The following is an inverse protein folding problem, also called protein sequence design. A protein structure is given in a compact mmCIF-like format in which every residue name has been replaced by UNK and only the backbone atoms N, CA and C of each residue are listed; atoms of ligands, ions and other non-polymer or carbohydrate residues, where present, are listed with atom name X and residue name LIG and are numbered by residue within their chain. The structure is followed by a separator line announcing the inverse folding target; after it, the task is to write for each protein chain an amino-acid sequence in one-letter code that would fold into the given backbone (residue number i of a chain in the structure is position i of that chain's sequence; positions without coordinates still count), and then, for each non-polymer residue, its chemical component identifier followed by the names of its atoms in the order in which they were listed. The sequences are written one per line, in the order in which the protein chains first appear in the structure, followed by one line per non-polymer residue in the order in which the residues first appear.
data_IF_764262109954
#
_entry.id   IF_764262109954
#
_cell.length_a   1.000
_cell.length_b   1.000
_cell.length_c   1.000
_cell.angle_alpha   90.00
_cell.angle_beta   90.00
_cell.angle_gamma   90.00
#
_symmetry.space_group_name_H-M   'P 1'
#
loop_
_entity.id
_entity.type
_entity.pdbx_description
1 polymer ?
#
# COMPACT_ATOMS: atom_id res chain seq x y z
N UNK A 1 -9.55 -25.41 7.10
CA UNK A 1 -10.12 -25.31 8.00
C UNK A 1 -10.38 -23.71 8.43
N UNK A 2 -12.04 -23.44 9.21
CA UNK A 2 -11.78 -22.33 9.81
C UNK A 2 -11.07 -21.80 11.01
N UNK A 3 -10.67 -23.01 11.65
CA UNK A 3 -9.53 -22.56 12.71
C UNK A 3 -7.87 -22.16 12.50
N UNK A 4 -7.45 -23.34 11.24
CA UNK A 4 -6.82 -22.72 10.50
C UNK A 4 -6.87 -21.27 9.72
N UNK A 5 -7.63 -20.67 9.50
CA UNK A 5 -7.85 -19.28 8.66
C UNK A 5 -7.65 -18.57 9.80
N UNK A 6 -8.35 -18.39 11.15
CA UNK A 6 -8.58 -17.66 11.94
C UNK A 6 -6.77 -17.71 12.96
N UNK A 7 -6.14 -18.77 12.82
CA UNK A 7 -4.75 -19.13 12.98
C UNK A 7 -4.12 -17.69 12.16
N UNK A 8 -4.47 -18.35 10.62
CA UNK A 8 -3.39 -17.65 9.40
C UNK A 8 -4.05 -15.98 9.57
N UNK A 9 -5.37 -15.74 9.84
CA UNK A 9 -5.35 -14.46 10.11
C UNK A 9 -5.05 -13.35 11.20
N UNK A 10 -4.16 -14.08 12.08
CA UNK A 10 -3.46 -13.22 13.58
C UNK A 10 -2.25 -12.86 12.73
N UNK A 11 -1.64 -13.65 11.20
CA UNK A 11 -0.47 -12.94 10.85
C UNK A 11 -0.26 -11.23 11.05
N UNK A 12 1.01 -10.58 11.50
CA UNK A 12 0.70 -9.44 11.78
C UNK A 12 2.39 -9.23 11.05
N UNK A 13 3.15 -9.87 10.28
CA UNK A 13 3.83 -9.47 9.40
C UNK A 13 5.32 -9.41 10.14
N UNK A 14 6.40 -8.88 9.75
CA UNK A 14 7.87 -8.72 10.58
C UNK A 14 8.22 -7.73 11.06
N UNK A 15 7.32 -6.51 10.80
CA UNK A 15 8.03 -4.99 10.87
C UNK A 15 7.65 -4.76 12.53
N UNK A 16 7.23 -5.89 13.57
CA UNK A 16 7.35 -5.51 14.96
C UNK A 16 8.18 -6.18 15.70
N UNK A 17 9.03 -7.16 15.25
CA UNK A 17 10.26 -7.67 15.59
C UNK A 17 11.78 -7.26 14.70
N UNK A 18 11.78 -6.32 13.90
CA UNK A 18 13.47 -6.20 13.44
C UNK A 18 14.56 -7.41 14.15
N UNK A 19 14.19 -6.90 15.32
CA UNK A 19 15.83 -7.55 15.91
C UNK A 19 16.08 -8.81 15.81
N UNK A 20 14.83 -9.63 15.43
CA UNK A 20 14.99 -11.01 15.37
C UNK A 20 15.60 -11.58 14.22
N UNK A 21 15.96 -10.49 12.98
CA UNK A 21 16.71 -10.44 12.08
C UNK A 21 18.16 -9.99 12.28
N UNK A 22 18.76 -9.58 13.01
CA UNK A 22 19.60 -9.07 13.40
C UNK A 22 20.59 -10.05 14.17
N UNK A 23 21.76 -10.85 13.70
CA UNK A 23 22.51 -12.01 14.68
C UNK A 23 23.59 -11.44 15.34
N UNK A 24 23.39 -9.61 15.65
CA UNK A 24 24.59 -9.38 16.44
C UNK A 24 23.96 -9.18 17.50
N UNK A 25 22.02 -9.39 17.64
CA UNK A 25 21.58 -8.76 19.16
C UNK A 25 21.45 -10.36 19.57
N UNK A 26 22.34 -10.19 20.62
CA UNK A 26 22.47 -11.51 21.60
C UNK A 26 21.41 -11.72 22.84
N UNK A 27 19.84 -10.54 22.85
CA UNK A 27 18.63 -11.03 23.84
C UNK A 27 17.90 -11.56 22.35
N UNK A 28 18.16 -11.39 21.17
CA UNK A 28 17.31 -11.73 20.16
C UNK A 28 17.78 -13.51 19.10
N UNK A 29 18.97 -14.01 19.97
CA UNK A 29 19.79 -15.02 19.68
C UNK A 29 18.97 -16.23 19.23
N UNK A 30 17.98 -16.54 20.13
CA UNK A 30 17.13 -17.55 20.13
C UNK A 30 16.45 -17.48 18.62
N UNK A 31 15.32 -16.01 18.92
CA UNK A 31 14.83 -15.99 17.61
C UNK A 31 15.16 -15.92 16.71
N UNK A 32 16.21 -15.87 16.31
CA UNK A 32 17.17 -15.61 15.03
C UNK A 32 17.81 -16.64 14.93
N UNK A 33 18.42 -17.76 15.50
CA UNK A 33 18.04 -18.83 15.07
C UNK A 33 16.93 -19.77 14.93
N UNK A 34 16.39 -19.84 15.64
CA UNK A 34 14.96 -20.16 15.19
C UNK A 34 14.08 -19.84 13.90
N UNK A 35 13.76 -18.64 13.62
CA UNK A 35 13.67 -18.17 12.06
C UNK A 35 14.61 -18.61 10.93
N UNK A 36 15.75 -19.05 11.57
CA UNK A 36 16.62 -18.91 10.64
C UNK A 36 16.70 -20.93 10.24
N UNK A 37 16.18 -21.32 11.14
CA UNK A 37 15.74 -22.58 11.21
C UNK A 37 14.38 -23.41 10.76
N UNK A 38 13.42 -22.31 10.47
CA UNK A 38 12.16 -22.60 9.92
C UNK A 38 11.83 -22.06 8.43
N UNK A 39 12.67 -21.00 8.06
CA UNK A 39 12.25 -20.40 6.77
C UNK A 39 13.42 -20.95 6.25
N UNK A 40 13.10 -20.92 4.41
CA UNK A 40 13.83 -21.31 3.36
C UNK A 40 14.90 -19.80 3.45
N UNK A 41 15.82 -20.14 2.82
CA UNK A 41 16.88 -18.54 3.02
C UNK A 41 16.30 -17.44 1.86
N UNK A 42 15.43 -18.14 1.04
CA UNK A 42 14.06 -16.90 0.01
C UNK A 42 13.26 -16.26 1.01
N UNK A 43 12.38 -17.02 1.87
CA UNK A 43 11.59 -16.85 3.04
C UNK A 43 12.33 -15.70 3.76
N UNK A 44 13.41 -16.27 4.40
CA UNK A 44 14.21 -15.66 5.16
C UNK A 44 14.93 -14.10 4.85
N UNK A 45 14.84 -13.90 3.25
CA UNK A 45 15.34 -13.00 2.97
C UNK A 45 14.53 -11.83 2.57
N UNK A 46 13.37 -12.22 2.21
CA UNK A 46 12.06 -11.99 1.82
C UNK A 46 11.59 -11.21 3.10
N UNK A 47 11.39 -11.97 4.18
CA UNK A 47 10.84 -11.18 5.15
C UNK A 47 11.91 -10.40 6.47
N UNK A 48 13.39 -10.55 6.02
CA UNK A 48 14.19 -9.35 6.42
C UNK A 48 13.87 -8.08 5.78
N UNK A 49 13.89 -8.38 4.41
CA UNK A 49 13.67 -7.06 3.29
C UNK A 49 12.09 -6.41 3.67
N UNK A 50 11.05 -7.26 4.30
CA UNK A 50 9.78 -6.69 4.81
C UNK A 50 9.98 -6.11 5.87
N UNK A 51 10.55 -6.21 6.65
CA UNK A 51 10.78 -5.82 8.44
C UNK A 51 10.57 -4.50 8.42
N UNK A 52 11.05 -3.34 7.18
CA UNK A 52 11.59 -2.01 7.26
C UNK A 52 9.72 -1.37 6.47
N UNK A 53 8.93 -2.11 5.99
CA UNK A 53 7.94 -1.44 4.99
C UNK A 53 6.31 -2.25 5.49
N UNK A 54 6.49 -3.57 5.75
CA UNK A 54 5.12 -4.44 6.39
C UNK A 54 4.54 -3.59 7.90
N UNK A 55 3.82 -2.49 7.46
CA UNK A 55 3.18 -2.44 8.77
C UNK A 55 1.64 -2.14 8.56
N UNK A 56 0.99 -3.07 9.12
CA UNK A 56 -0.54 -3.45 9.33
C UNK A 56 -1.12 -1.91 9.57
N UNK A 57 -2.31 -2.26 8.54
CA UNK A 57 -3.30 -1.01 8.69
C UNK A 57 -4.54 -0.94 9.49
N UNK A 58 -4.68 -0.56 10.09
CA UNK A 58 -5.85 -0.98 11.49
C UNK A 58 -7.30 -0.93 10.63
N UNK A 59 -8.14 -2.07 11.18
CA UNK A 59 -9.27 -2.12 10.78
C UNK A 59 -10.27 -1.11 10.72
N UNK A 60 -10.24 0.36 11.60
CA UNK A 60 -10.75 1.62 11.54
C UNK A 60 -10.20 2.18 10.29
N UNK A 61 -8.89 2.48 10.13
CA UNK A 61 -8.48 2.90 8.74
C UNK A 61 -8.81 2.46 7.78
N UNK A 62 -9.08 0.77 7.32
CA UNK A 62 -9.28 0.07 6.11
C UNK A 62 -10.83 0.68 6.32
N UNK A 63 -11.88 0.75 7.38
CA UNK A 63 -13.11 1.11 7.05
C UNK A 63 -13.28 2.64 6.64
N UNK A 64 -12.63 3.52 7.35
CA UNK A 64 -12.77 4.66 6.56
C UNK A 64 -12.33 4.85 5.28
N UNK A 65 -11.53 4.36 4.75
CA UNK A 65 -10.73 4.36 3.21
C UNK A 65 -12.15 4.00 2.82
N UNK A 66 -12.51 2.27 3.03
CA UNK A 66 -14.12 2.09 2.26
C UNK A 66 -15.35 2.71 2.11
N UNK A 67 -15.30 3.35 3.18
CA UNK A 67 -16.18 4.74 3.27
C UNK A 67 -16.47 5.91 2.50
N UNK A 68 -15.51 6.26 2.06
CA UNK A 68 -14.68 6.95 0.97
C UNK A 68 -14.85 6.74 0.14
N UNK A 69 -14.39 5.53 -0.69
CA UNK A 69 -15.06 5.34 -1.73
C UNK A 69 -16.52 4.62 -2.16
N UNK A 70 -16.96 4.27 -1.13
CA UNK A 70 -18.60 4.35 -1.38
C UNK A 70 -19.13 5.65 -1.52
N UNK A 71 -18.51 6.62 -0.52
CA UNK A 71 -19.17 8.21 -0.83
C UNK A 71 -18.82 8.59 -2.33
N UNK A 72 -17.87 8.12 -2.81
CA UNK A 72 -17.16 8.60 -4.28
C UNK A 72 -18.01 7.73 -5.63
N UNK A 73 -18.86 6.59 -4.61
CA UNK A 73 -19.91 5.91 -5.69
C UNK A 73 -19.26 4.64 -6.55
N UNK A 74 -18.33 4.30 -5.49
CA UNK A 74 -17.62 3.00 -5.63
C UNK A 74 -18.55 1.96 -4.81
N UNK A 75 -19.17 0.90 -5.85
CA UNK A 75 -20.09 -0.31 -5.08
C UNK A 75 -19.67 -1.39 -5.53
N UNK A 76 -19.04 -1.62 -6.51
CA UNK A 76 -18.75 -3.18 -7.50
C UNK A 76 -17.46 -3.44 -8.22
N UNK A 77 -16.68 -4.07 -8.44
CA UNK A 77 -15.57 -3.74 -9.76
C UNK A 77 -14.63 -4.91 -9.65
N UNK A 78 -13.36 -4.15 -9.70
CA UNK A 78 -12.45 -5.30 -10.37
C UNK A 78 -10.95 -3.96 -8.98
N UNK A 79 -10.86 -5.16 -8.05
CA UNK A 79 -10.47 -4.02 -6.98
C UNK A 79 -8.74 -4.89 -6.80
N UNK A 80 -7.65 -3.66 -6.95
CA UNK A 80 -6.64 -3.96 -6.94
C UNK A 80 -5.74 -3.50 -5.75
N UNK A 81 -5.35 -4.53 -4.61
CA UNK A 81 -4.16 -4.21 -3.77
C UNK A 81 -2.74 -4.65 -4.00
N UNK A 82 -2.09 -3.42 -4.29
CA UNK A 82 -0.74 -3.94 -4.60
C UNK A 82 0.51 -4.11 -4.14
N UNK A 83 0.29 -4.18 -2.79
CA UNK A 83 0.88 -4.50 -1.42
C UNK A 83 -0.11 -4.98 -0.26
N UNK A 84 -0.75 -6.33 -0.22
CA UNK A 84 -1.79 -7.08 -0.01
C UNK A 84 -1.00 -7.18 1.16
N UNK A 85 -0.16 -7.52 1.92
CA UNK A 85 0.16 -8.50 3.06
C UNK A 85 -0.80 -9.84 2.86
N UNK A 86 -1.32 -10.17 4.28
CA UNK A 86 -2.36 -11.01 4.32
C UNK A 86 -3.55 -10.94 3.94
N UNK A 87 -3.79 -9.57 3.15
CA UNK A 87 -5.33 -9.06 2.88
C UNK A 87 -6.32 -8.50 3.78
N UNK A 88 -6.02 -7.82 4.32
CA UNK A 88 -6.62 -7.05 5.65
C UNK A 88 -7.86 -6.59 5.08
N UNK A 89 -6.68 -5.64 3.74
CA UNK A 89 -8.14 -4.54 3.03
C UNK A 89 -9.35 -6.03 2.44
N UNK A 90 -8.88 -6.61 1.68
CA UNK A 90 -10.26 -7.74 1.23
C UNK A 90 -11.03 -8.50 2.63
N UNK A 91 -10.21 -8.36 3.45
CA UNK A 91 -11.47 -9.30 4.81
C UNK A 91 -12.58 -8.00 5.27
N UNK A 92 -11.72 -6.72 4.94
CA UNK A 92 -12.19 -5.64 6.15
C UNK A 92 -13.19 -5.02 5.01
N UNK A 93 -13.43 -5.70 3.80
CA UNK A 93 -14.57 -4.77 2.49
C UNK A 93 -15.81 -5.13 2.96
N UNK A 94 -16.48 -3.92 2.77
CA UNK A 94 -17.64 -4.29 3.29
C UNK A 94 -18.99 -5.19 2.31
N UNK A 95 -20.15 -5.57 2.97
CA UNK A 95 -20.95 -6.27 2.20
C UNK A 95 -21.27 -6.06 1.22
N UNK A 96 -21.86 -4.57 1.13
CA UNK A 96 -22.34 -4.23 -0.85
C UNK A 96 -21.13 -4.26 -1.38
N UNK A 97 -19.84 -4.39 -1.08
CA UNK A 97 -18.49 -4.29 -1.90
C UNK A 97 -18.26 -5.65 -2.36
N UNK A 98 -18.57 -7.03 -0.91
CA UNK A 98 -18.44 -8.24 -1.75
C UNK A 98 -18.51 -8.67 -3.11
N UNK A 99 -19.13 -8.41 -3.92
CA UNK A 99 -19.29 -8.93 -5.12
C UNK A 99 -18.17 -8.65 -6.42
N UNK A 100 -17.12 -7.33 -5.43
CA UNK A 100 -16.00 -7.15 -6.50
C UNK A 100 -15.05 -8.79 -6.50
N UNK A 101 -14.40 -8.49 -7.94
CA UNK A 101 -13.22 -9.51 -8.63
C UNK A 101 -12.21 -8.65 -7.77
N UNK A 102 -11.64 -9.85 -6.66
CA UNK A 102 -10.49 -8.95 -6.03
C UNK A 102 -8.09 -9.72 -6.69
N UNK A 103 -7.89 -8.54 -6.73
CA UNK A 103 -6.47 -9.10 -6.97
C UNK A 103 -5.72 -8.45 -6.06
N UNK A 104 -4.52 -9.16 -5.88
CA UNK A 104 -3.55 -8.91 -4.70
C UNK A 104 -2.40 -8.97 -5.48
N UNK A 105 -1.13 -7.94 -5.03
CA UNK A 105 0.17 -8.36 -5.02
C UNK A 105 0.79 -8.41 -3.83
N UNK A 106 1.96 -9.13 -3.28
CA UNK A 106 2.59 -9.30 -2.46
C UNK A 106 3.90 -9.62 -2.87
N UNK A 107 4.87 -9.23 -1.97
CA UNK A 107 6.17 -9.36 -2.53
C UNK A 107 6.83 -10.41 -1.50
N UNK A 108 6.14 -10.34 -0.33
CA UNK A 108 6.88 -11.25 1.05
C UNK A 108 6.05 -12.58 0.73
N UNK A 109 6.51 -14.06 0.29
CA UNK A 109 6.56 -14.91 -0.08
C UNK A 109 5.50 -15.75 1.38
N UNK A 110 5.63 -15.49 2.17
CA UNK A 110 5.01 -16.16 3.73
C UNK A 110 3.62 -15.07 3.63
N UNK A 111 3.22 -14.24 3.43
CA UNK A 111 2.60 -13.23 3.55
C UNK A 111 1.63 -13.36 2.40
N UNK A 112 1.72 -13.98 1.04
CA UNK A 112 1.51 -13.97 0.38
C UNK A 112 1.05 -15.41 0.14
N UNK A 113 1.53 -16.25 0.14
CA UNK A 113 0.46 -17.53 0.39
C UNK A 113 -0.46 -17.60 1.47
N UNK A 114 0.15 -17.04 2.82
CA UNK A 114 -1.67 -17.11 3.55
C UNK A 114 -2.48 -16.43 2.98
N UNK A 115 -2.18 -15.08 2.32
CA UNK A 115 -3.58 -14.49 1.75
C UNK A 115 -4.28 -15.27 0.76
N UNK A 116 -3.11 -16.29 0.09
CA UNK A 116 -3.83 -17.00 -1.12
C UNK A 116 -5.29 -18.09 -0.11
N UNK A 117 -4.41 -18.49 0.55
CA UNK A 117 -5.25 -19.51 1.53
C UNK A 117 -6.49 -18.84 2.42
N UNK A 118 -6.55 -17.45 2.33
CA UNK A 118 -7.66 -16.71 2.94
C UNK A 118 -8.39 -16.32 2.39
N UNK A 119 -8.00 -16.17 0.67
CA UNK A 119 -8.91 -15.58 -0.14
C UNK A 119 -8.77 -16.38 -1.44
N UNK A 120 -9.09 -17.54 -1.28
CA UNK A 120 -9.04 -18.82 -2.56
C UNK A 120 -9.86 -17.97 -4.09
N UNK A 121 -10.64 -17.27 -4.11
CA UNK A 121 -11.11 -16.50 -5.08
C UNK A 121 -10.49 -15.07 -5.44
N UNK A 122 -9.49 -15.02 -4.58
CA UNK A 122 -8.65 -13.29 -5.43
C UNK A 122 -7.60 -14.21 -5.70
N UNK A 123 -7.28 -13.40 -7.16
CA UNK A 123 -6.31 -13.35 -7.86
C UNK A 123 -5.06 -12.67 -7.15
N UNK A 124 -4.15 -13.54 -6.04
CA UNK A 124 -2.97 -12.87 -5.97
C UNK A 124 -1.76 -13.39 -6.54
N UNK A 125 -0.92 -12.34 -6.91
CA UNK A 125 0.23 -12.75 -7.31
C UNK A 125 1.21 -12.82 -6.48
N UNK A 126 2.46 -13.31 -5.95
CA UNK A 126 3.47 -13.28 -4.72
C UNK A 126 4.95 -12.70 -5.94
N UNK A 127 5.19 -11.51 -5.82
CA UNK A 127 6.45 -10.70 -6.72
C UNK A 127 6.29 -9.43 -6.15
N UNK A 128 7.41 -8.75 -6.44
CA UNK A 128 6.82 -7.19 -6.32
C UNK A 128 6.02 -6.60 -7.58
N UNK A 129 5.54 -5.56 -7.00
CA UNK A 129 4.21 -4.95 -8.09
C UNK A 129 5.12 -4.35 -9.46
N UNK A 130 6.55 -4.39 -9.56
CA UNK A 130 7.39 -3.56 -10.57
C UNK A 130 6.79 -4.71 -11.42
N UNK A 131 6.93 -6.42 -10.77
CA UNK A 131 7.00 -7.43 -11.93
C UNK A 131 6.00 -7.77 -12.59
N UNK A 132 4.58 -6.98 -11.97
CA UNK A 132 2.92 -7.12 -12.69
C UNK A 132 2.67 -7.09 -13.82
N UNK A 133 2.11 -7.66 -15.02
CA UNK A 133 1.82 -7.08 -16.14
C UNK A 133 0.33 -7.22 -16.59
N UNK A 134 -0.34 -6.08 -15.27
CA UNK A 134 -1.58 -6.12 -15.15
C UNK A 134 -1.78 -4.91 -16.81
N UNK A 135 -2.95 -4.90 -17.06
CA UNK A 135 -3.68 -4.68 -18.71
C UNK A 135 -3.57 -2.95 -17.99
N UNK A 136 -3.30 -1.66 -18.48
CA UNK A 136 -3.38 -0.55 -18.23
C UNK A 136 -5.52 -0.68 -18.61
N UNK A 137 -5.70 0.32 -17.54
CA UNK A 137 -7.24 0.80 -17.75
C UNK A 137 -8.16 -0.53 -16.86
N UNK A 138 -7.83 -1.33 -16.06
CA UNK A 138 -8.54 -2.52 -16.02
C UNK A 138 -9.07 -2.28 -14.94
N UNK A 139 -8.83 -2.13 -13.59
CA UNK A 139 -9.12 -1.88 -12.73
C UNK A 139 -10.05 -0.93 -12.17
N UNK A 140 -11.19 -0.94 -11.48
CA UNK A 140 -12.22 -0.19 -10.59
C UNK A 140 -11.41 1.01 -10.00
N UNK A 141 -10.53 0.27 -9.17
CA UNK A 141 -10.15 0.63 -7.85
C UNK A 141 -8.55 0.08 -7.47
N UNK A 142 -8.06 1.21 -7.13
CA UNK A 142 -6.56 0.33 -6.57
C UNK A 142 -6.79 0.65 -4.96
N UNK A 143 -6.62 -0.06 -3.52
CA UNK A 143 -6.59 0.36 -2.29
C UNK A 143 -5.61 -0.07 -1.63
N UNK A 144 -5.08 0.42 -0.57
CA UNK A 144 -4.16 -0.26 -0.14
C UNK A 144 -3.03 0.43 1.16
N UNK A 145 -2.46 0.40 1.82
CA UNK A 145 -1.21 0.38 2.29
C UNK A 145 -0.09 0.47 1.50
N UNK A 146 0.24 1.40 1.14
CA UNK A 146 2.03 1.04 -0.09
C UNK A 146 2.69 1.24 0.68
N UNK A 147 4.21 0.23 0.15
CA UNK A 147 5.51 0.31 1.26
C UNK A 147 5.62 2.22 0.85
N UNK A 148 6.45 2.82 1.47
CA UNK A 148 7.18 4.12 1.67
C UNK A 148 8.15 4.07 2.30
N UNK A 149 9.08 4.75 1.78
CA UNK A 149 10.83 4.59 1.98
C UNK A 149 11.65 5.81 1.19
N UNK A 150 12.90 5.79 1.67
CA UNK A 150 13.60 6.65 0.66
C UNK A 150 14.24 5.70 -0.32
N UNK A 151 14.08 4.50 -0.74
CA UNK A 151 14.55 3.79 -1.75
C UNK A 151 13.46 3.62 -3.09
N UNK A 152 13.95 2.77 -4.06
CA UNK A 152 13.71 3.33 -5.68
C UNK A 152 13.25 1.58 -6.47
N UNK A 153 12.11 1.46 -6.90
CA UNK A 153 12.12 0.10 -7.32
C UNK A 153 12.46 0.79 -9.28
N UNK A 154 13.40 -0.73 -9.62
CA UNK A 154 13.54 -0.23 -10.74
C UNK A 154 12.48 -0.75 -12.19
N UNK A 155 11.65 -0.14 -12.82
CA UNK A 155 10.49 -0.61 -13.49
C UNK A 155 11.02 0.10 -14.99
N UNK A 156 11.56 -0.39 -16.21
CA UNK A 156 11.45 0.26 -17.28
C UNK A 156 10.39 1.56 -17.36
N UNK A 157 9.26 1.47 -17.52
CA UNK A 157 8.33 2.30 -17.62
C UNK A 157 8.41 3.65 -16.92
N UNK A 158 9.10 3.51 -16.04
CA UNK A 158 9.04 4.70 -14.74
C UNK A 158 10.42 5.38 -14.95
N UNK A 159 11.51 4.22 -14.87
CA UNK A 159 12.77 4.90 -14.53
C UNK A 159 12.95 5.98 -15.13
N UNK A 160 12.92 6.87 -15.66
CA UNK A 160 13.27 8.23 -16.25
C UNK A 160 12.76 9.13 -15.46
N UNK A 161 11.52 8.96 -14.47
CA UNK A 161 10.81 9.92 -13.15
C UNK A 161 11.65 9.86 -12.24
N UNK A 162 12.44 8.34 -12.01
CA UNK A 162 13.37 8.61 -10.75
C UNK A 162 12.61 8.47 -9.31
N UNK A 163 11.33 8.20 -9.47
CA UNK A 163 9.77 8.28 -7.87
C UNK A 163 10.84 7.06 -7.01
N UNK A 164 10.56 7.43 -5.76
CA UNK A 164 10.29 6.78 -4.59
C UNK A 164 9.86 5.83 -4.42
N UNK A 165 9.49 4.73 -3.63
CA UNK A 165 8.60 4.00 -3.91
C UNK A 165 7.11 4.02 -4.05
N UNK A 166 6.92 4.88 -3.07
CA UNK A 166 5.55 5.50 -3.01
C UNK A 166 5.13 6.03 -4.10
N UNK A 167 5.89 6.80 -4.70
CA UNK A 167 5.94 7.66 -6.03
C UNK A 167 4.96 7.09 -7.17
N UNK A 168 6.24 5.73 -6.72
CA UNK A 168 6.23 4.67 -8.22
C UNK A 168 4.57 3.88 -8.06
N UNK A 169 4.34 3.63 -6.75
CA UNK A 169 3.14 3.05 -6.58
C UNK A 169 1.85 3.75 -6.84
N UNK A 170 1.85 4.93 -7.16
CA UNK A 170 0.58 5.98 -7.54
C UNK A 170 0.63 6.02 -8.73
N UNK A 171 1.93 6.03 -9.62
CA UNK A 171 2.23 6.20 -10.81
C UNK A 171 2.19 5.15 -11.92
N UNK A 172 1.58 4.05 -10.90
CA UNK A 172 1.87 2.51 -11.92
C UNK A 172 0.24 2.29 -11.48
N UNK A 173 -0.32 2.30 -10.24
CA UNK A 173 -2.10 2.03 -10.01
C UNK A 173 -2.42 3.14 -10.79
N UNK A 174 -2.16 4.02 -11.23
CA UNK A 174 -3.07 5.27 -12.06
C UNK A 174 -2.86 4.70 -13.75
N UNK A 175 -1.75 4.36 -13.80
CA UNK A 175 -2.37 3.51 -15.39
C UNK A 175 -3.03 1.84 -15.27
N UNK A 176 -2.74 1.48 -14.35
CA UNK A 176 -3.96 -0.03 -14.16
C UNK A 176 -4.96 0.40 -14.00
N UNK A 177 -5.46 1.37 -13.19
CA UNK A 177 -6.68 1.99 -13.20
C UNK A 177 -7.46 2.48 -14.46
N UNK A 178 -9.10 2.28 -14.63
CA UNK A 178 -9.42 3.13 -15.73
C UNK A 178 -9.47 4.47 -15.45
N UNK A 179 -9.96 5.27 -16.77
CA UNK A 179 -10.81 6.66 -16.61
C UNK A 179 -11.61 6.18 -15.58
N UNK A 180 -11.89 7.68 -14.58
CA UNK A 180 -13.02 8.07 -13.00
C UNK A 180 -12.84 6.41 -11.91
N UNK A 181 -11.43 5.31 -12.76
CA UNK A 181 -11.47 4.59 -11.39
C UNK A 181 -10.29 5.54 -10.32
N UNK A 182 -10.57 4.67 -9.17
CA UNK A 182 -10.16 5.58 -8.10
C UNK A 182 -8.82 4.63 -7.62
N UNK A 183 -7.93 5.62 -6.92
CA UNK A 183 -6.17 5.47 -6.22
C UNK A 183 -6.53 5.77 -4.92
N UNK A 184 -6.83 4.65 -3.93
CA UNK A 184 -7.34 4.87 -2.36
C UNK A 184 -5.82 4.70 -1.28
N UNK A 185 -4.59 5.10 -1.31
CA UNK A 185 -3.91 4.78 -0.14
C UNK A 185 -3.32 5.41 0.48
N UNK A 186 -2.90 4.36 1.68
CA UNK A 186 -2.49 5.08 2.90
C UNK A 186 -0.59 5.05 2.43
N UNK A 187 -0.24 6.55 2.51
CA UNK A 187 1.03 6.82 1.95
C UNK A 187 1.90 7.52 3.05
N UNK A 188 3.51 7.88 3.39
CA UNK A 188 3.94 8.71 3.64
C UNK A 188 3.31 10.17 3.46
N UNK A 189 3.70 11.05 4.56
CA UNK A 189 3.58 12.46 4.56
C UNK A 189 4.03 13.17 3.05
N UNK A 190 5.17 12.90 2.90
CA UNK A 190 6.34 13.25 1.55
C UNK A 190 5.60 13.36 0.62
N UNK A 191 4.43 12.68 0.34
CA UNK A 191 3.87 12.69 -1.10
C UNK A 191 3.04 13.73 -1.46
N UNK A 192 2.66 14.25 -0.13
CA UNK A 192 1.89 15.98 -0.18
C UNK A 192 2.85 17.10 0.19
N UNK A 193 3.47 16.81 0.85
CA UNK A 193 4.15 17.36 2.06
C UNK A 193 6.07 18.08 0.96
N UNK A 194 6.31 17.39 0.17
CA UNK A 194 7.63 17.62 -0.53
C UNK A 194 7.90 18.67 -0.96
N UNK A 195 8.70 19.57 -0.77
CA UNK A 195 9.14 21.16 -1.52
C UNK A 195 9.21 20.70 -3.04
N UNK A 196 9.52 20.30 -3.91
CA UNK A 196 9.79 19.35 -4.97
C UNK A 196 8.17 18.90 -5.37
N UNK A 197 7.57 19.58 -6.23
CA UNK A 197 6.36 19.20 -6.47
C UNK A 197 6.43 18.30 -7.62
N UNK A 198 7.43 18.08 -8.29
CA UNK A 198 7.24 17.24 -9.45
C UNK A 198 6.71 15.77 -9.69
N UNK A 199 6.15 15.31 -8.46
CA UNK A 199 5.53 14.07 -8.23
C UNK A 199 3.99 14.48 -8.54
N UNK A 200 3.77 15.77 -7.39
CA UNK A 200 2.29 15.91 -7.53
C UNK A 200 1.52 16.69 -9.11
N UNK A 201 2.48 17.20 -9.47
CA UNK A 201 2.63 17.53 -11.04
C UNK A 201 1.94 15.94 -12.14
N UNK A 202 3.25 14.85 -11.87
CA UNK A 202 2.52 14.15 -12.42
C UNK A 202 1.39 13.62 -11.86
N UNK A 203 1.06 13.60 -10.87
CA UNK A 203 -0.22 12.80 -10.39
C UNK A 203 -1.17 13.61 -10.63
N UNK A 204 -1.24 14.85 -10.99
CA UNK A 204 -2.45 15.90 -10.72
C UNK A 204 -2.69 16.24 -12.90
N UNK A 205 -1.49 16.07 -13.74
CA UNK A 205 -2.16 15.26 -14.93
C UNK A 205 -2.88 14.83 -15.22
N UNK A 206 -2.83 13.76 -14.31
CA UNK A 206 -3.66 12.32 -14.95
C UNK A 206 -4.53 12.00 -13.82
N UNK A 207 -5.01 12.74 -12.85
CA UNK A 207 -5.96 12.49 -11.97
C UNK A 207 -6.54 13.84 -11.29
N UNK A 208 -7.26 13.53 -10.39
CA UNK A 208 -7.71 14.73 -9.35
C UNK A 208 -7.75 14.16 -7.84
N UNK A 209 -7.34 14.86 -7.37
CA UNK A 209 -7.54 14.96 -5.95
C UNK A 209 -8.60 14.98 -5.27
N UNK A 210 -9.87 13.82 -5.33
CA UNK A 210 -10.83 13.90 -4.76
C UNK A 210 -10.97 13.96 -3.27
N UNK A 211 -9.88 13.61 -2.39
CA UNK A 211 -9.78 13.51 -1.10
C UNK A 211 -8.08 13.50 -0.66
N UNK A 212 -8.49 14.08 1.28
CA UNK A 212 -6.57 13.35 1.55
C UNK A 212 -7.02 13.78 2.83
N UNK A 213 -6.55 12.69 4.02
CA UNK A 213 -6.47 13.36 5.15
C UNK A 213 -5.33 12.71 5.80
N UNK A 214 -4.92 13.45 6.13
CA UNK A 214 -3.37 13.50 7.72
C UNK A 214 -4.36 12.63 8.74
N UNK A 215 -3.45 11.35 9.04
CA UNK A 215 -3.51 10.58 10.18
C UNK A 215 -2.54 10.97 11.21
N UNK A 216 -3.35 11.08 12.19
CA UNK A 216 -2.03 11.01 13.47
C UNK A 216 -1.36 10.70 13.36
N UNK A 217 0.05 10.89 14.10
CA UNK A 217 1.36 10.10 14.44
C UNK A 217 1.42 9.16 15.08
N UNK A 218 0.45 8.76 15.61
CA UNK A 218 0.23 7.36 16.19
C UNK A 218 -0.62 6.15 15.84
N UNK A 219 -0.89 6.59 14.82
CA UNK A 219 -2.45 5.78 13.79
C UNK A 219 -1.40 4.21 13.51
N UNK A 220 -0.03 4.08 13.37
CA UNK A 220 0.78 3.42 12.98
C UNK A 220 1.72 2.74 14.25
N UNK A 221 1.31 3.14 15.42
CA UNK A 221 2.00 3.29 16.73
C UNK A 221 2.16 2.05 17.24
N UNK A 222 0.91 1.42 17.12
CA UNK A 222 0.89 -0.30 17.64
C UNK A 222 1.09 -1.44 16.84
N UNK A 223 1.21 -0.96 15.35
CA UNK A 223 1.70 -1.77 14.36
C UNK A 223 2.53 -1.70 13.83
N UNK A 224 3.87 -0.48 13.76
CA UNK A 224 5.17 -0.24 13.43
C UNK A 224 5.92 -0.27 14.48
N UNK A 225 5.35 0.24 15.76
CA UNK A 225 6.48 0.79 16.96
C UNK A 225 6.97 2.03 17.03
N UNK A 226 6.44 3.03 15.83
CA UNK A 226 7.23 4.19 15.80
C UNK A 226 6.17 5.22 14.81
N UNK A 227 6.81 6.51 15.12
CA UNK A 227 6.11 7.75 15.60
C UNK A 227 6.14 7.93 13.81
N UNK A 228 4.99 8.19 12.66
CA UNK A 228 5.04 8.07 11.50
C UNK A 228 4.29 8.84 11.12
N UNK A 229 4.45 9.84 10.61
CA UNK A 229 3.06 10.62 9.98
C UNK A 229 2.68 9.97 8.59
N UNK A 230 1.66 9.93 7.78
CA UNK A 230 0.68 9.04 7.34
C UNK A 230 -0.18 9.78 6.64
N UNK A 231 -0.40 9.89 5.50
CA UNK A 231 -1.69 10.63 4.93
C UNK A 231 -2.71 9.12 3.71
N UNK A 232 -3.86 9.40 4.10
CA UNK A 232 -5.09 9.09 2.92
C UNK A 232 -5.29 9.68 2.09
N UNK A 233 -4.68 9.73 0.71
CA UNK A 233 -4.80 9.84 -0.17
C UNK A 233 -6.03 9.25 -1.81
N UNK A 234 -6.91 10.05 -1.95
CA UNK A 234 -8.25 9.30 -2.91
C UNK A 234 -7.95 10.15 -4.11
N UNK A 235 -6.94 9.85 -5.18
CA UNK A 235 -7.16 10.32 -6.80
C UNK A 235 -8.17 9.37 -7.58
N UNK A 236 -9.02 9.98 -8.67
CA UNK A 236 -9.75 9.77 -9.46
C UNK A 236 -8.92 10.05 -10.66
N UNK A 237 -8.72 9.16 -11.53
CA UNK A 237 -8.17 8.77 -12.66
C UNK A 237 -8.93 9.80 -13.65
N UNK A 238 -8.59 10.57 -14.32
CA UNK A 238 -8.78 11.92 -15.46
C UNK A 238 -9.09 10.25 -17.26
N UNK A 239 -9.61 11.27 -17.46
CA UNK A 239 -9.98 10.34 -18.89
C UNK A 239 -8.98 10.78 -19.96
N UNK A 240 -8.55 12.47 -19.72
CA UNK A 240 -7.50 12.71 -20.60
C UNK A 240 -6.53 13.83 -19.53
N UNK A 241 -5.26 13.83 -19.35
CA UNK A 241 -4.33 14.71 -19.00
C UNK A 241 -4.91 16.08 -19.18
N UNK A 242 -4.76 16.84 -18.28
CA UNK A 242 -4.43 18.06 -18.08
C UNK A 242 -3.26 19.04 -18.38
N UNK A 243 -3.14 20.32 -18.65
CA UNK A 243 -2.04 20.97 -18.13
C UNK A 243 -1.98 21.96 -17.37
N UNK A 244 -3.09 22.42 -17.00
CA UNK A 244 -3.03 23.15 -16.04
C UNK A 244 -3.18 22.79 -14.75
N UNK A 245 -1.96 23.46 -13.93
CA UNK A 245 -1.73 22.56 -12.24
C UNK A 245 -2.54 23.36 -11.83
N UNK A 246 -3.37 22.48 -11.10
CA UNK A 246 -4.17 22.62 -9.66
C UNK A 246 -3.68 22.87 -8.36
N UNK A 247 -3.97 23.96 -7.78
CA UNK A 247 -3.58 24.20 -5.95
C UNK A 247 -2.55 23.49 -5.58
N UNK A 248 -3.31 22.21 -5.08
CA UNK A 248 -2.36 21.04 -4.52
C UNK A 248 -1.22 20.96 -4.57
N UNK A 249 -1.24 20.91 -6.26
CA UNK A 249 0.11 20.68 -6.41
C UNK A 249 1.30 21.74 -6.06
N UNK A 250 1.11 22.54 -5.59
CA UNK A 250 2.39 24.03 -5.05
C UNK A 250 1.79 23.82 -3.97
N UNK A 251 2.55 23.60 -2.65
CA UNK A 251 2.62 23.81 -0.59
C UNK A 251 2.01 25.53 -0.68
N UNK A 252 1.26 25.57 -0.04
CA UNK A 252 1.11 26.59 0.54
C UNK A 252 1.25 26.97 1.29
N UNK A 253 1.02 28.19 2.37
CA UNK A 253 1.47 28.40 3.86
C UNK A 253 0.01 28.36 4.61
N UNK A 254 0.03 28.13 5.77
CA UNK A 254 -1.29 28.76 6.71
C UNK A 254 -1.06 30.16 7.04
N UNK A 255 -2.12 30.58 7.87
CA UNK A 255 -2.38 31.69 8.37
C UNK A 255 -1.29 32.11 9.13
N UNK A 256 -0.97 30.93 9.54
CA UNK A 256 0.50 31.01 11.24
C UNK A 256 1.52 30.82 10.33
N UNK A 257 1.59 30.96 8.62
CA UNK A 257 3.28 31.05 8.16
C UNK A 257 4.31 29.06 7.97
N UNK A 258 3.32 28.27 8.63
CA UNK A 258 3.72 27.12 8.29
C UNK A 258 3.08 26.26 6.70
N UNK A 259 4.26 25.66 6.12
CA UNK A 259 4.25 25.40 4.93
C UNK A 259 3.92 23.72 4.71
#
# INVERSE_FOLDING_TARGET
TTEEQKILARYVGWGGIPQAFDERNENWKKEYEELKSILTDSEYTDARESVTTAFYTSPEIIKAIYQGLSQFGFKQGTVLEPSAGVGHFFGAMPEEMRGSRLYGVEKDSVSGRIAKLLYPEAKIKVCGFEETQFPDNFFDVAVGNIPFGDFKLYDKKYAKHNFRIHDYFFAKALDKVRPGGIVAFVTSKGTLDKANPGVRKYLAERAELIGAVRLPNTAFKDSAGTDVTSDIIFLQKRENKIVTEPDWVHLGRTEDGIA
#
